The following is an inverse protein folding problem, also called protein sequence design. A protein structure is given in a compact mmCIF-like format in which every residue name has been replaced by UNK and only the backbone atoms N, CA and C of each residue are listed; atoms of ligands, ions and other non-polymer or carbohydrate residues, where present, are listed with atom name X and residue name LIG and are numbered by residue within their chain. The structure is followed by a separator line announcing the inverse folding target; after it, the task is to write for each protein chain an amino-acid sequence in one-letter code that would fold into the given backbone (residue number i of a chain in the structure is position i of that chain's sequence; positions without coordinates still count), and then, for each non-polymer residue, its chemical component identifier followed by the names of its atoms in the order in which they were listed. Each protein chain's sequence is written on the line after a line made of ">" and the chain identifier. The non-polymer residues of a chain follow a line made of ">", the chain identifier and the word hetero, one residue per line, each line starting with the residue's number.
data_IF_265894883959
#
_entry.id   IF_265894883959
#
_cell.length_a   1.000
_cell.length_b   1.000
_cell.length_c   1.000
_cell.angle_alpha   90.00
_cell.angle_beta   90.00
_cell.angle_gamma   90.00
#
_symmetry.space_group_name_H-M   'P 1'
#
loop_
_entity.id
_entity.type
_entity.pdbx_description
1 polymer ?
#
# COMPACT_ATOMS: atom_id res chain seq x y z
N UNK A 1 0.59 20.92 16.60
CA UNK A 1 0.93 19.41 17.16
C UNK A 1 1.55 18.05 16.59
N UNK A 2 2.38 17.70 16.27
CA UNK A 2 2.48 16.37 16.04
C UNK A 2 1.64 15.52 17.27
N UNK A 3 1.05 15.00 16.88
CA UNK A 3 0.40 13.85 17.86
C UNK A 3 1.13 12.47 17.74
N UNK A 4 2.26 12.11 18.61
CA UNK A 4 2.81 10.74 18.43
C UNK A 4 1.88 9.42 18.72
N UNK A 5 0.88 9.26 17.13
CA UNK A 5 0.23 7.90 17.09
C UNK A 5 0.98 7.35 16.78
N UNK A 6 0.23 6.33 16.09
CA UNK A 6 0.62 5.34 15.30
C UNK A 6 0.24 5.58 13.65
N UNK A 7 0.57 5.90 12.99
CA UNK A 7 0.06 5.68 11.18
C UNK A 7 0.18 4.23 10.64
N UNK A 8 -0.89 4.16 9.62
CA UNK A 8 -0.88 3.54 8.80
C UNK A 8 -0.78 4.27 7.25
N UNK A 9 -0.29 3.65 6.35
CA UNK A 9 -0.47 3.96 4.80
C UNK A 9 -1.37 2.56 4.31
N UNK A 10 -2.31 2.61 3.97
CA UNK A 10 -3.22 1.44 3.48
C UNK A 10 -3.21 1.88 2.14
N UNK A 11 -3.87 0.26 1.44
CA UNK A 11 -3.55 0.14 -0.14
C UNK A 11 -4.73 -0.90 -0.04
N UNK A 12 -5.46 -0.43 -1.16
CA UNK A 12 -7.71 -1.18 -0.44
C UNK A 12 -6.85 -2.10 -1.66
N UNK A 13 -7.57 -3.37 -1.13
CA UNK A 13 -7.47 -5.14 -1.26
C UNK A 13 -8.64 -5.27 -1.32
N UNK A 14 -10.02 -4.70 -0.70
CA UNK A 14 -11.46 -4.73 -0.37
C UNK A 14 -12.28 -5.79 -1.19
N UNK A 15 -12.27 -5.28 -2.86
CA UNK A 15 -13.26 -5.59 -3.64
C UNK A 15 -12.46 -5.62 -5.07
N UNK A 16 -12.19 -6.91 -5.57
CA UNK A 16 -10.97 -7.39 -6.76
C UNK A 16 -12.25 -6.31 -7.93
N UNK A 17 -13.70 -6.42 -7.77
CA UNK A 17 -14.69 -5.89 -8.72
C UNK A 17 -14.33 -4.51 -9.16
N UNK A 18 -14.08 -3.74 -8.09
CA UNK A 18 -13.88 -1.86 -7.55
C UNK A 18 -12.74 -1.64 -8.56
N UNK A 19 -12.93 -0.83 -9.99
CA UNK A 19 -12.31 -0.70 -10.77
C UNK A 19 -11.55 0.46 -10.19
N UNK A 20 -12.18 1.52 -9.41
CA UNK A 20 -11.89 2.76 -8.93
C UNK A 20 -10.78 2.41 -8.00
N UNK A 21 -11.12 1.46 -6.89
CA UNK A 21 -10.34 1.64 -5.50
C UNK A 21 -9.45 0.06 -5.24
N UNK A 22 -9.81 -1.05 -6.26
CA UNK A 22 -9.00 -1.84 -5.74
C UNK A 22 -7.50 -2.12 -6.45
N UNK A 23 -6.63 -2.29 -5.50
CA UNK A 23 -4.95 -2.20 -6.16
C UNK A 23 -4.71 -0.44 -6.50
N UNK A 24 -5.49 0.49 -6.74
CA UNK A 24 -5.46 2.01 -6.42
C UNK A 24 -5.58 2.73 -5.67
N UNK A 25 -6.51 3.04 -4.80
CA UNK A 25 -7.00 3.68 -3.63
C UNK A 25 -6.08 3.30 -2.58
N UNK A 26 -4.75 4.64 -2.09
CA UNK A 26 -4.57 4.83 -0.85
C UNK A 26 -5.36 5.30 0.27
N UNK A 27 -5.17 4.95 1.04
CA UNK A 27 -5.63 6.17 2.51
C UNK A 27 -4.76 6.63 3.72
N UNK A 28 -4.57 7.55 4.72
CA UNK A 28 -3.40 7.33 5.26
C UNK A 28 -4.26 7.53 6.49
N UNK A 29 -4.48 6.54 7.88
CA UNK A 29 -4.86 6.44 9.06
C UNK A 29 -3.95 6.86 10.03
N UNK A 30 -4.64 7.43 11.28
CA UNK A 30 -3.76 7.46 12.64
C UNK A 30 -4.33 7.19 13.64
N UNK A 31 -4.17 6.38 15.15
CA UNK A 31 -4.35 5.63 16.12
C UNK A 31 -5.50 7.73 16.68
N UNK A 32 -6.69 7.15 17.38
CA UNK A 32 -7.30 8.23 17.82
C UNK A 32 -6.75 8.23 18.68
N UNK A 33 -7.01 9.95 19.80
CA UNK A 33 -6.37 9.45 20.94
C UNK A 33 -7.63 9.77 21.68
N UNK A 34 -7.17 9.26 22.81
CA UNK A 34 -8.44 9.41 24.22
C UNK A 34 -8.84 10.82 25.13
N UNK A 35 -9.37 11.27 25.61
CA UNK A 35 -9.30 12.97 26.13
C UNK A 35 -8.21 12.99 27.13
N UNK A 36 -7.55 11.94 27.44
CA UNK A 36 -5.84 12.57 28.21
C UNK A 36 -5.22 12.34 27.54
N UNK A 37 -5.28 12.00 25.89
CA UNK A 37 -4.41 12.15 24.80
C UNK A 37 -3.46 11.20 24.60
N UNK A 38 -3.97 10.41 25.21
CA UNK A 38 -2.98 8.52 24.90
C UNK A 38 -3.70 7.93 23.61
N UNK A 39 -3.07 7.44 23.11
CA UNK A 39 -3.28 6.56 21.92
C UNK A 39 -4.80 5.70 22.02
N UNK A 40 -5.61 5.37 21.54
CA UNK A 40 -6.81 4.42 21.62
C UNK A 40 -6.39 3.62 20.64
N UNK A 41 -5.65 2.18 21.27
CA UNK A 41 -5.16 1.20 20.74
C UNK A 41 -6.09 0.62 19.67
N UNK A 42 -5.24 0.79 18.28
CA UNK A 42 -6.41 0.05 17.22
C UNK A 42 -8.01 0.41 16.62
N UNK A 43 -8.18 2.01 17.11
CA UNK A 43 -9.08 2.91 17.00
C UNK A 43 -8.31 3.51 15.78
N UNK A 44 -8.93 3.63 14.46
CA UNK A 44 -7.86 4.32 13.77
C UNK A 44 -9.43 5.36 12.98
N UNK A 45 -8.71 6.96 12.62
CA UNK A 45 -9.20 7.82 12.53
C UNK A 45 -8.53 8.20 10.52
N UNK A 46 -9.21 8.56 9.51
CA UNK A 46 -8.58 8.65 8.65
C UNK A 46 -8.42 9.92 8.47
N UNK A 47 -6.52 10.12 7.75
CA UNK A 47 -6.01 11.20 8.25
C UNK A 47 -6.85 12.63 7.09
N UNK A 48 -7.55 12.39 5.91
CA UNK A 48 -8.01 13.21 5.15
C UNK A 48 -8.21 12.44 3.98
N UNK A 49 -8.43 13.04 2.64
CA UNK A 49 -9.27 12.47 1.56
C UNK A 49 -8.22 10.97 0.80
N UNK A 50 -9.26 10.30 0.22
CA UNK A 50 -8.37 9.28 -0.54
C UNK A 50 -7.17 9.46 -1.74
N UNK A 51 -6.59 8.87 -1.76
CA UNK A 51 -5.34 9.12 -3.24
C UNK A 51 -5.80 8.16 -3.75
N UNK A 52 -5.38 8.65 -5.04
CA UNK A 52 -5.73 7.00 -6.17
C UNK A 52 -4.45 7.52 -7.07
N UNK A 53 -3.82 5.90 -7.20
CA UNK A 53 -3.03 6.05 -7.78
C UNK A 53 -3.53 6.59 -9.75
N UNK A 54 -2.53 7.29 -10.40
CA UNK A 54 -3.35 7.17 -11.71
C UNK A 54 -3.63 6.40 -12.48
N UNK A 55 -4.72 6.48 -14.03
CA UNK A 55 -5.47 5.42 -14.79
C UNK A 55 -4.61 4.48 -15.05
N UNK A 56 -4.73 3.63 -15.06
CA UNK A 56 -4.25 2.22 -15.61
C UNK A 56 -2.54 2.04 -14.65
N UNK A 57 -2.47 2.06 -13.44
CA UNK A 57 -1.72 2.41 -13.02
C UNK A 57 -2.47 1.80 -11.56
N UNK A 58 -1.43 0.35 -11.10
CA UNK A 58 -2.00 -0.80 -10.07
C UNK A 58 -0.51 -0.59 -8.88
N UNK A 59 -1.07 -1.01 -7.86
CA UNK A 59 -0.52 -1.42 -6.65
C UNK A 59 -0.38 -3.20 -6.96
N UNK A 60 1.10 -3.74 -7.17
CA UNK A 60 1.33 -5.10 -6.85
C UNK A 60 1.72 -5.72 -5.67
N UNK A 61 0.96 -6.06 -5.46
CA UNK A 61 0.61 -7.15 -3.93
C UNK A 61 1.64 -8.26 -4.28
N UNK A 62 1.99 -8.48 -5.84
CA UNK A 62 2.94 -9.77 -6.05
C UNK A 62 4.01 -9.40 -5.85
N UNK A 63 4.39 -8.76 -6.19
CA UNK A 63 6.11 -7.59 -6.31
C UNK A 63 6.17 -7.21 -4.77
N UNK A 64 5.34 -6.08 -4.72
CA UNK A 64 5.59 -5.63 -2.78
C UNK A 64 6.13 -6.65 -2.08
N UNK A 65 7.09 -6.19 -1.03
CA UNK A 65 7.47 -7.14 -0.22
C UNK A 65 7.11 -6.44 1.13
N UNK A 66 7.64 -7.46 2.45
CA UNK A 66 7.55 -7.10 3.75
C UNK A 66 9.17 -6.40 3.72
N UNK A 67 10.13 -7.26 3.31
CA UNK A 67 11.18 -7.23 3.78
C UNK A 67 11.85 -7.32 1.88
N UNK A 68 11.96 -6.17 1.22
CA UNK A 68 12.65 -6.35 -0.25
C UNK A 68 14.25 -7.01 0.05
N UNK A 69 14.94 -6.46 0.68
CA UNK A 69 16.55 -6.65 0.99
C UNK A 69 16.92 -7.63 1.10
N UNK A 70 16.12 -8.25 2.14
CA UNK A 70 16.25 -9.63 2.83
C UNK A 70 15.35 -10.93 2.42
N UNK A 71 14.91 -11.30 3.51
CA UNK A 71 13.81 -12.60 3.41
C UNK A 71 12.56 -12.64 2.39
N UNK A 72 12.07 -11.63 1.80
CA UNK A 72 10.73 -11.46 1.22
C UNK A 72 9.38 -11.41 2.05
N UNK A 73 8.83 -11.78 1.62
CA UNK A 73 7.32 -11.75 2.64
C UNK A 73 6.53 -10.97 2.03
N UNK A 74 5.13 -11.86 2.43
CA UNK A 74 4.07 -10.59 2.32
C UNK A 74 3.48 -9.56 3.02
N UNK A 75 3.03 -8.13 2.75
CA UNK A 75 2.45 -7.13 3.50
C UNK A 75 1.48 -7.56 4.16
N UNK A 76 1.63 -6.88 5.37
CA UNK A 76 0.14 -7.48 6.63
C UNK A 76 -0.85 -6.50 5.98
N UNK A 77 -1.85 -7.54 6.52
CA UNK A 77 -3.50 -6.90 6.28
C UNK A 77 -4.32 -6.77 7.45
N UNK A 78 -5.30 -5.41 7.22
CA UNK A 78 -5.82 -4.81 8.54
C UNK A 78 -7.09 -4.83 7.21
N UNK A 79 -8.22 -5.02 8.62
CA UNK A 79 -9.82 -4.66 8.10
C UNK A 79 -10.49 -3.56 8.69
N UNK A 80 -10.67 -2.24 8.40
CA UNK A 80 -10.69 -0.78 8.83
C UNK A 80 -12.60 -0.85 8.66
N UNK A 81 -12.96 -0.77 9.82
CA UNK A 81 -14.04 -1.09 10.05
C UNK A 81 -15.14 -0.02 11.01
N UNK A 82 -14.73 0.90 11.91
CA UNK A 82 -14.88 1.88 12.46
C UNK A 82 -14.65 3.40 12.47
N UNK A 83 -14.64 3.08 10.49
CA UNK A 83 -14.81 4.82 9.90
C UNK A 83 -16.36 4.88 9.15
N UNK A 84 -15.85 5.92 8.30
CA UNK A 84 -16.96 6.75 7.36
C UNK A 84 -17.23 5.41 5.94
N UNK A 85 -18.48 4.47 6.31
CA UNK A 85 -18.67 3.74 5.51
C UNK A 85 -17.87 3.31 3.82
N UNK A 86 -17.56 4.47 3.57
CA UNK A 86 -16.70 4.66 1.98
C UNK A 86 -15.54 4.21 1.75
N UNK A 87 -14.69 4.19 3.49
CA UNK A 87 -13.16 3.96 3.77
C UNK A 87 -13.33 2.49 4.39
N UNK A 88 -14.64 2.06 5.39
CA UNK A 88 -14.71 0.47 5.11
C UNK A 88 -14.28 -0.94 4.22
N UNK A 89 -13.56 -1.47 4.65
CA UNK A 89 -12.60 -2.77 4.06
C UNK A 89 -11.60 -3.49 4.42
N UNK A 90 -10.92 -3.94 3.35
CA UNK A 90 -9.83 -4.87 3.60
C UNK A 90 -8.48 -3.87 3.01
N UNK A 91 -7.38 -3.81 3.60
CA UNK A 91 -6.40 -3.30 3.31
C UNK A 91 -4.97 -3.82 3.71
N UNK A 92 -4.24 -3.57 2.71
CA UNK A 92 -2.43 -4.03 2.89
C UNK A 92 -2.11 -2.72 3.49
N UNK A 93 -1.44 -2.99 4.71
CA UNK A 93 -0.24 -1.34 5.13
C UNK A 93 1.27 -1.21 4.98
N UNK A 94 1.42 0.09 5.18
CA UNK A 94 3.30 -0.05 5.70
C UNK A 94 2.55 1.11 7.22
N UNK A 95 2.99 0.51 8.26
CA UNK A 95 3.08 1.19 9.49
C UNK A 95 3.96 2.40 9.82
N UNK A 96 4.30 3.31 10.34
CA UNK A 96 5.01 4.28 10.95
C UNK A 96 4.32 4.52 12.57
N UNK A 97 5.60 4.19 13.41
CA UNK A 97 5.46 5.34 15.11
C UNK A 97 5.17 6.75 14.89
N UNK A 98 4.50 6.80 15.63
CA UNK A 98 4.53 8.07 16.63
C UNK A 98 5.60 9.37 16.15
N UNK A 99 6.87 9.09 15.45
CA UNK A 99 8.01 9.77 15.13
C UNK A 99 7.82 9.59 14.11
N UNK A 100 7.34 8.72 12.64
CA UNK A 100 7.48 8.30 11.18
C UNK A 100 8.98 7.40 11.41
N UNK A 101 9.03 6.30 12.25
CA UNK A 101 9.92 5.11 12.40
C UNK A 101 9.37 3.73 11.12
N UNK A 102 9.39 3.38 10.52
CA UNK A 102 8.62 2.43 9.89
C UNK A 102 8.59 1.07 10.65
N UNK A 103 7.60 0.38 11.21
CA UNK A 103 7.48 -0.34 11.83
C UNK A 103 8.03 -2.10 10.89
N UNK A 104 7.67 -1.66 9.34
CA UNK A 104 8.11 -2.66 8.40
C UNK A 104 9.27 -2.29 7.64
N UNK A 105 10.67 -2.01 7.95
CA UNK A 105 11.89 -1.51 7.11
C UNK A 105 12.01 -2.40 6.21
N UNK A 106 12.10 -1.98 5.15
CA UNK A 106 12.70 -2.83 3.78
C UNK A 106 11.66 -3.05 3.25
N UNK A 107 9.95 -2.79 3.57
CA UNK A 107 9.03 -3.15 3.01
C UNK A 107 9.08 -2.47 1.29
N UNK A 108 8.83 -2.67 0.18
CA UNK A 108 8.74 -2.16 -1.10
C UNK A 108 7.35 -1.67 -1.31
N UNK A 109 7.19 -0.81 -2.00
CA UNK A 109 5.70 -0.55 -2.77
C UNK A 109 6.09 -0.79 -4.24
N UNK A 110 5.31 -1.63 -4.92
CA UNK A 110 5.83 -1.36 -6.24
C UNK A 110 4.26 -0.88 -6.90
N UNK A 111 4.15 -0.61 -8.23
CA UNK A 111 3.35 -0.15 -8.84
C UNK A 111 3.72 -0.83 -10.25
N UNK A 112 2.57 -0.89 -11.43
CA UNK A 112 2.83 -1.05 -13.01
C UNK A 112 1.51 -0.72 -13.21
N UNK A 113 1.96 -0.36 -14.80
CA UNK A 113 0.96 -0.32 -15.69
C UNK A 113 0.07 -1.37 -16.23
N UNK A 114 -0.87 -1.88 -16.40
CA UNK A 114 -1.96 -2.48 -16.49
C UNK A 114 -3.67 -2.32 -17.40
N UNK A 115 -4.17 -3.27 -18.03
CA UNK A 115 -5.53 -3.15 -18.48
C UNK A 115 -5.96 -3.75 -17.06
N UNK A 116 -7.40 -3.37 -17.32
CA UNK A 116 -8.56 -4.30 -16.80
C UNK A 116 -9.71 -4.29 -17.95
N UNK A 117 -9.73 -5.20 -18.50
CA UNK A 117 -11.07 -5.59 -19.31
C UNK A 117 -12.60 -5.46 -18.84
N UNK A 118 -13.54 -5.26 -19.28
CA UNK A 118 -14.59 -5.49 -18.65
C UNK A 118 -15.01 -7.09 -18.23
N UNK A 119 -15.29 -7.30 -17.05
CA UNK A 119 -15.51 -8.67 -16.61
C UNK A 119 -14.59 -9.19 -15.78
N UNK A 120 -13.39 -8.80 -15.88
CA UNK A 120 -11.69 -9.08 -15.02
C UNK A 120 -11.83 -8.57 -13.56
N UNK A 121 -11.99 -9.77 -12.85
CA UNK A 121 -11.88 -9.41 -11.44
C UNK A 121 -10.42 -8.59 -10.81
N UNK A 122 -9.37 -8.64 -11.49
CA UNK A 122 -7.98 -7.94 -11.69
C UNK A 122 -7.46 -7.47 -12.93
N UNK A 123 -6.87 -6.43 -12.85
CA UNK A 123 -6.09 -5.64 -13.32
C UNK A 123 -5.24 -7.33 -14.09
N UNK A 124 -4.80 -6.50 -15.34
CA UNK A 124 -4.01 -7.69 -15.94
C UNK A 124 -2.67 -6.98 -16.35
N UNK A 125 -1.56 -7.24 -16.85
CA UNK A 125 -0.23 -6.87 -17.45
C UNK A 125 -0.46 -6.30 -18.71
N UNK A 126 -0.30 -4.95 -19.18
CA UNK A 126 -0.62 -5.39 -20.86
C UNK A 126 0.35 -5.22 -21.39
N UNK A 127 1.51 -4.96 -21.21
CA UNK A 127 2.43 -5.50 -21.86
C UNK A 127 3.26 -6.29 -21.05
N UNK A 128 4.21 -7.03 -21.55
CA UNK A 128 5.00 -8.03 -20.67
C UNK A 128 6.39 -7.45 -20.87
N UNK A 129 6.69 -5.86 -20.72
CA UNK A 129 8.30 -5.52 -20.18
C UNK A 129 7.85 -4.85 -19.00
N UNK A 130 9.38 -5.52 -18.23
CA UNK A 130 9.43 -4.91 -16.75
C UNK A 130 9.51 -4.00 -16.79
N UNK A 131 9.51 -3.01 -17.77
CA UNK A 131 10.11 -1.41 -17.98
C UNK A 131 8.86 -0.57 -17.55
N UNK A 132 7.40 -1.83 -17.69
CA UNK A 132 6.61 -0.68 -16.88
C UNK A 132 6.04 -1.01 -15.46
N UNK A 133 6.93 -1.40 -14.75
CA UNK A 133 7.20 -1.26 -13.02
C UNK A 133 7.96 -0.26 -12.77
N UNK A 134 7.54 0.58 -11.58
CA UNK A 134 8.53 1.14 -11.08
C UNK A 134 7.72 0.80 -9.67
N UNK A 135 8.87 1.98 -8.30
CA UNK A 135 8.71 1.87 -6.65
C UNK A 135 9.33 1.94 -6.08
N UNK A 136 9.29 1.61 -4.77
CA UNK A 136 10.27 2.38 -3.99
C UNK A 136 10.43 1.25 -2.49
N UNK A 137 11.27 1.28 -2.00
CA UNK A 137 11.77 0.46 -0.53
C UNK A 137 11.78 1.44 0.55
N UNK A 138 11.02 1.26 1.56
CA UNK A 138 10.66 1.99 2.96
C UNK A 138 11.58 1.82 3.62
N UNK A 139 12.34 2.78 4.13
CA UNK A 139 13.27 2.46 5.26
C UNK A 139 12.93 2.68 6.36
N UNK A 140 13.59 2.55 7.59
CA UNK A 140 13.58 2.60 9.08
C UNK A 140 13.08 4.15 9.97
N UNK A 141 14.02 4.84 9.22
CA UNK A 141 13.61 5.93 9.34
C UNK A 141 12.73 6.85 8.58
N UNK A 142 11.22 5.99 8.03
CA UNK A 142 10.60 6.68 6.97
C UNK A 142 10.88 7.00 5.83
N UNK A 143 12.79 6.90 5.40
CA UNK A 143 12.63 7.49 3.91
C UNK A 143 12.30 6.76 3.32
N UNK A 144 12.35 7.05 1.85
CA UNK A 144 12.39 6.00 0.80
C UNK A 144 13.59 6.04 -0.41
N UNK A 145 13.95 4.83 -0.98
CA UNK A 145 14.52 4.63 -1.90
C UNK A 145 13.75 3.87 -3.44
N UNK A 146 13.95 5.05 -4.40
CA UNK A 146 13.06 4.27 -5.68
C UNK A 146 13.90 3.25 -6.03
N UNK A 147 13.25 2.26 -6.76
CA UNK A 147 14.18 1.18 -7.60
C UNK A 147 14.10 1.96 -9.18
N UNK A 148 15.03 2.11 -9.65
CA UNK A 148 16.17 2.85 -10.36
C UNK A 148 15.90 1.73 -11.64
N UNK A 149 15.62 0.74 -11.48
CA UNK A 149 15.40 -0.58 -12.91
C UNK A 149 14.81 -1.70 -12.34
N UNK A 150 13.95 -2.23 -13.68
CA UNK A 150 13.06 -3.48 -12.83
C UNK A 150 14.05 -4.87 -12.02
N UNK A 151 15.30 -4.49 -12.36
CA UNK A 151 15.97 -5.92 -12.52
C UNK A 151 16.15 -5.63 -10.59
N UNK A 152 15.92 -4.47 -10.01
CA UNK A 152 15.93 -4.13 -8.61
C UNK A 152 14.27 -4.02 -7.99
N UNK A 153 13.67 -4.89 -8.17
CA UNK A 153 12.64 -5.03 -8.51
C UNK A 153 12.48 -6.39 -8.43
N UNK A 154 13.05 -7.47 -8.86
CA UNK A 154 13.05 -8.97 -9.00
C UNK A 154 12.25 -9.49 -9.55
N UNK A 155 11.85 -8.49 -10.44
CA UNK A 155 10.44 -9.17 -11.42
C UNK A 155 10.94 -10.39 -12.28
N UNK A 156 10.17 -11.23 -12.61
CA UNK A 156 10.29 -12.68 -13.46
C UNK A 156 10.33 -12.07 -15.25
N UNK A 157 10.69 -12.83 -15.39
CA UNK A 157 10.67 -13.25 -16.66
C UNK A 157 9.28 -12.71 -17.39
N UNK A 158 8.44 -13.24 -17.24
CA UNK A 158 7.22 -13.22 -17.51
C UNK A 158 5.95 -12.52 -16.70
N UNK A 159 5.52 -11.45 -16.52
CA UNK A 159 4.56 -11.06 -15.05
C UNK A 159 3.04 -11.00 -16.15
N UNK A 160 2.45 -11.76 -15.20
CA UNK A 160 0.89 -11.51 -15.42
C UNK A 160 -0.13 -11.02 -14.50
N UNK A 161 0.33 -10.63 -13.13
CA UNK A 161 -0.46 -10.33 -12.25
C UNK A 161 -0.03 -8.88 -11.42
N UNK A 162 -0.77 -8.58 -10.82
CA UNK A 162 -0.01 -7.50 -10.15
C UNK A 162 -0.36 -8.15 -8.53
#
# INVERSE_FOLDING_TARGET
>A
MSKRTRSRVLVDVTDPKSRENYLRRMIVVYEELDDSGFPEKDNWVVAGRALFLPDQTYFSRSFSSKDHSGAGGSLEQMTLSNVNRTFQGEYLYYEFNGEGICATPGASFVVGTGARTPGDPVPVVTASTKRDFGGFIVWRNGRTSVFRSPEQINLPSEVKNF
#
